data_IF_701705436983
#
_entry.id   IF_701705436983
#
_cell.length_a   1.000
_cell.length_b   1.000
_cell.length_c   1.000
_cell.angle_alpha   90.00
_cell.angle_beta   90.00
_cell.angle_gamma   90.00
#
_symmetry.space_group_name_H-M   'P 1'
#
loop_
_entity.id
_entity.type
_entity.pdbx_description
1 polymer ?
#
# COMPACT_ATOMS: atom_id res chain seq x y z
N UNK A 1 -48.96 -35.64 -7.74
CA UNK A 1 -48.12 -34.48 -8.21
C UNK A 1 -47.15 -34.67 -6.71
N UNK A 2 -46.20 -34.61 -6.53
CA UNK A 2 -44.90 -34.19 -5.53
C UNK A 2 -44.46 -33.80 -5.98
N UNK A 3 -44.04 -31.82 -5.21
CA UNK A 3 -42.78 -30.91 -5.61
C UNK A 3 -41.79 -31.20 -5.16
N UNK A 4 -40.92 -31.51 -5.60
CA UNK A 4 -39.27 -31.61 -5.23
C UNK A 4 -38.52 -30.42 -4.81
N UNK A 5 -38.93 -29.86 -3.56
CA UNK A 5 -38.78 -28.74 -2.47
C UNK A 5 -37.26 -28.79 -2.53
N UNK A 6 -35.88 -28.45 -3.41
CA UNK A 6 -34.53 -28.70 -2.97
C UNK A 6 -34.27 -28.09 -1.62
N UNK A 7 -34.17 -28.77 -0.79
CA UNK A 7 -33.06 -27.73 0.13
C UNK A 7 -32.08 -27.40 -0.15
N UNK A 8 -31.46 -26.59 -0.38
CA UNK A 8 -30.02 -25.72 0.05
C UNK A 8 -30.44 -24.60 0.23
N UNK A 9 -30.46 -23.54 1.29
CA UNK A 9 -30.11 -22.16 1.40
C UNK A 9 -29.06 -22.67 3.14
N UNK A 10 -28.25 -22.61 2.47
CA UNK A 10 -27.16 -21.97 3.55
C UNK A 10 -27.04 -20.99 4.48
N UNK A 11 -27.32 -20.25 5.59
CA UNK A 11 -27.45 -19.42 6.32
C UNK A 11 -25.93 -18.41 6.09
N UNK A 12 -26.06 -17.02 6.24
CA UNK A 12 -24.97 -16.21 6.73
C UNK A 12 -24.13 -15.85 5.28
N UNK A 13 -24.91 -14.56 4.67
CA UNK A 13 -24.10 -13.68 3.56
C UNK A 13 -24.39 -12.47 4.04
N UNK A 14 -24.71 -11.74 5.39
CA UNK A 14 -25.44 -10.42 5.36
C UNK A 14 -24.08 -9.94 6.31
N UNK A 15 -23.52 -10.14 6.49
CA UNK A 15 -22.08 -9.65 7.48
C UNK A 15 -20.63 -9.86 7.07
N UNK A 16 -20.42 -9.57 5.89
CA UNK A 16 -19.17 -9.65 5.13
C UNK A 16 -19.04 -8.49 4.26
N UNK A 17 -19.97 -7.50 3.63
CA UNK A 17 -19.87 -6.26 3.41
C UNK A 17 -19.00 -5.44 3.59
N UNK A 18 -19.07 -4.66 5.00
CA UNK A 18 -18.50 -3.26 4.78
C UNK A 18 -17.07 -3.17 5.79
N UNK A 19 -16.48 -4.25 5.98
CA UNK A 19 -14.92 -4.02 6.69
C UNK A 19 -13.89 -4.30 4.99
N UNK A 20 -14.32 -5.37 4.10
CA UNK A 20 -13.53 -5.81 2.89
C UNK A 20 -13.44 -4.72 2.32
N UNK A 21 -14.41 -3.60 1.75
CA UNK A 21 -13.70 -2.50 1.24
C UNK A 21 -12.75 -1.42 1.76
N UNK A 22 -12.92 -1.51 2.69
CA UNK A 22 -11.59 -0.30 3.68
C UNK A 22 -10.01 -0.98 3.46
N UNK A 23 -9.88 -2.48 3.60
CA UNK A 23 -8.97 -2.96 3.70
C UNK A 23 -8.23 -3.56 2.38
N UNK A 24 -9.05 -3.72 1.46
CA UNK A 24 -8.53 -3.73 -0.01
C UNK A 24 -8.59 -2.19 -0.65
N UNK A 25 -9.09 -1.32 -0.62
CA UNK A 25 -8.71 -0.12 -0.89
C UNK A 25 -7.46 0.56 -0.26
N UNK A 26 -7.25 0.08 1.22
CA UNK A 26 -5.81 0.65 1.69
C UNK A 26 -5.22 -0.07 1.06
N UNK A 27 -5.11 -1.23 1.25
CA UNK A 27 -3.93 -2.30 0.39
C UNK A 27 -3.52 -1.92 -0.69
N UNK A 28 -4.48 -1.16 -1.55
CA UNK A 28 -4.13 -0.98 -3.12
C UNK A 28 -3.49 0.37 -3.11
N UNK A 29 -3.76 1.23 -1.95
CA UNK A 29 -2.96 2.57 -1.97
C UNK A 29 -1.78 1.99 -1.62
N UNK A 30 -1.41 1.04 -0.09
CA UNK A 30 -0.47 1.21 0.27
C UNK A 30 0.37 0.62 -1.10
N UNK A 31 0.26 -0.24 -1.95
CA UNK A 31 0.66 -0.43 -2.98
C UNK A 31 1.21 0.21 -4.04
N UNK A 32 0.50 1.03 -4.31
CA UNK A 32 0.85 2.27 -5.48
C UNK A 32 1.74 3.23 -4.74
N UNK A 33 1.50 3.85 -3.23
CA UNK A 33 2.50 4.57 -2.44
C UNK A 33 4.07 3.46 -2.68
N UNK A 34 3.94 2.28 -2.51
CA UNK A 34 5.02 1.67 -2.19
C UNK A 34 5.77 1.37 -3.96
N UNK A 35 5.02 1.44 -4.95
CA UNK A 35 5.65 1.33 -6.07
C UNK A 35 6.35 2.84 -6.31
N UNK A 36 5.69 4.04 -6.10
CA UNK A 36 6.11 5.14 -6.57
C UNK A 36 7.37 5.23 -5.73
N UNK A 37 7.62 5.31 -4.29
CA UNK A 37 8.75 4.93 -3.56
C UNK A 37 9.70 4.17 -4.28
N UNK A 38 9.66 2.91 -4.78
CA UNK A 38 10.57 2.25 -5.21
C UNK A 38 10.87 2.92 -6.90
N UNK A 39 9.87 3.31 -8.02
CA UNK A 39 10.10 3.71 -9.07
C UNK A 39 10.90 5.14 -9.21
N UNK A 40 10.76 6.02 -7.54
CA UNK A 40 11.61 7.02 -7.94
C UNK A 40 12.03 7.21 -5.94
N UNK A 41 12.81 6.32 -5.58
CA UNK A 41 13.58 6.57 -3.91
C UNK A 41 13.76 8.36 -4.13
N UNK A 42 13.87 8.83 -2.61
CA UNK A 42 14.02 9.87 -2.24
C UNK A 42 12.57 11.02 -2.32
N UNK A 43 11.46 10.76 -2.73
CA UNK A 43 10.29 11.45 -2.50
C UNK A 43 9.94 11.83 -1.46
N UNK A 44 9.17 12.89 -1.57
CA UNK A 44 8.90 13.40 0.19
C UNK A 44 7.40 12.70 0.18
N UNK A 45 6.72 12.51 1.14
CA UNK A 45 5.07 12.39 1.34
C UNK A 45 4.25 13.28 0.27
N UNK A 46 4.67 14.25 0.54
CA UNK A 46 3.64 15.19 -0.36
C UNK A 46 3.71 15.18 -2.19
N UNK A 47 5.07 14.94 -2.46
CA UNK A 47 5.07 14.34 -3.97
C UNK A 47 4.50 13.27 -4.23
N UNK A 48 4.89 12.27 -3.08
CA UNK A 48 4.07 10.93 -3.54
C UNK A 48 2.81 10.86 -3.60
N UNK A 49 1.98 11.55 -2.58
CA UNK A 49 0.71 11.92 -2.53
C UNK A 49 0.52 12.76 -3.81
N UNK A 50 0.66 13.83 -4.32
CA UNK A 50 0.81 14.32 -5.96
C UNK A 50 1.00 13.36 -7.19
N UNK A 51 1.84 12.45 -7.17
CA UNK A 51 1.90 11.48 -8.31
C UNK A 51 0.79 10.45 -8.34
N UNK A 52 0.38 9.65 -6.95
CA UNK A 52 0.15 8.46 -6.37
C UNK A 52 -1.64 8.96 -6.39
N UNK A 53 -2.22 10.60 -6.14
CA UNK A 53 -3.70 10.55 -5.55
C UNK A 53 -3.83 9.99 -4.01
N UNK A 54 -3.03 9.41 -3.31
CA UNK A 54 -3.47 8.64 -2.32
C UNK A 54 -2.61 9.26 -1.27
N UNK A 55 -3.43 9.52 -0.26
CA UNK A 55 -2.95 10.32 0.86
C UNK A 55 -1.79 9.51 1.78
N UNK A 56 -0.52 9.00 1.08
CA UNK A 56 0.98 9.02 1.40
C UNK A 56 1.06 9.11 3.03
N UNK A 57 0.39 10.03 3.68
CA UNK A 57 0.85 10.96 5.10
C UNK A 57 0.31 9.42 5.70
N UNK A 58 -1.04 9.01 5.44
CA UNK A 58 -1.48 7.99 6.61
C UNK A 58 -0.83 6.44 6.44
N UNK A 59 -0.15 6.13 5.22
CA UNK A 59 0.35 5.06 4.34
C UNK A 59 1.82 4.86 4.59
N UNK A 60 2.26 5.69 4.85
CA UNK A 60 3.83 5.96 5.15
C UNK A 60 4.15 5.26 6.44
N UNK A 61 4.10 5.33 7.02
CA UNK A 61 3.96 5.04 8.93
C UNK A 61 3.75 3.63 8.99
N UNK A 62 2.76 2.89 8.07
CA UNK A 62 2.08 2.13 8.29
C UNK A 62 3.45 0.52 7.33
N UNK A 63 3.48 1.56 6.12
CA UNK A 63 4.67 0.87 5.28
C UNK A 63 6.28 0.81 5.89
N UNK A 64 6.17 1.73 7.20
CA UNK A 64 7.93 1.84 8.04
C UNK A 64 7.71 0.71 8.86
N UNK A 65 6.48 0.52 9.73
CA UNK A 65 5.95 -0.26 10.56
C UNK A 65 6.63 -2.00 10.22
N UNK A 66 5.73 -2.13 8.61
CA UNK A 66 6.02 -3.30 8.11
C UNK A 66 7.45 -3.43 7.44
N UNK A 67 8.62 -2.45 7.94
CA UNK A 67 9.96 -2.51 7.44
C UNK A 67 10.07 -2.43 5.40
N UNK A 68 9.04 -2.08 4.98
CA UNK A 68 8.74 -1.89 3.54
C UNK A 68 9.68 -0.30 2.90
N UNK A 69 9.48 0.56 3.84
CA UNK A 69 10.25 1.90 3.24
C UNK A 69 10.88 2.29 4.49
N UNK A 70 11.77 3.18 4.30
CA UNK A 70 12.99 4.03 5.38
C UNK A 70 12.76 5.33 5.12
N UNK A 71 12.89 6.17 6.36
CA UNK A 71 13.20 7.41 5.89
C UNK A 71 14.48 7.74 5.64
N UNK A 72 14.69 8.66 4.29
CA UNK A 72 15.73 8.95 4.32
C UNK A 72 16.24 10.38 5.00
N UNK A 73 16.77 11.22 4.39
CA UNK A 73 17.35 12.76 4.79
C UNK A 73 16.24 13.60 4.68
N UNK A 74 15.91 14.57 5.36
CA UNK A 74 15.32 15.40 4.75
C UNK A 74 15.31 16.38 4.04
N UNK A 75 14.65 16.83 2.69
CA UNK A 75 14.64 17.39 1.84
C UNK A 75 13.33 18.37 1.50
N UNK A 76 14.14 19.52 0.99
CA UNK A 76 12.90 20.63 0.45
C UNK A 76 11.88 20.28 -0.65
N UNK A 77 10.92 19.93 -0.23
CA UNK A 77 9.80 19.51 -1.17
C UNK A 77 9.63 20.65 -2.08
N UNK A 78 9.93 19.87 -3.20
CA UNK A 78 9.36 21.08 -4.88
C UNK A 78 7.90 21.31 -4.92
N UNK A 79 7.20 20.64 -3.92
CA UNK A 79 5.87 20.90 -4.64
C UNK A 79 5.30 22.23 -3.36
N UNK A 80 5.63 21.76 -2.19
CA UNK A 80 5.11 22.80 -0.75
C UNK A 80 6.11 23.96 -0.06
N UNK A 81 7.43 23.31 -0.71
CA UNK A 81 8.49 24.09 -0.37
C UNK A 81 8.85 24.23 0.91
N UNK A 82 8.52 23.51 1.69
CA UNK A 82 8.41 22.77 2.81
C UNK A 82 9.97 21.44 3.25
N UNK A 83 10.66 21.99 4.13
CA UNK A 83 11.70 20.62 4.48
C UNK A 83 10.56 19.54 5.12
N UNK A 84 10.69 18.49 4.71
CA UNK A 84 10.20 16.92 4.71
C UNK A 84 11.29 16.14 4.45
N UNK A 85 10.80 14.96 5.55
CA UNK A 85 11.51 13.47 5.37
C UNK A 85 11.35 12.74 3.83
N UNK A 86 12.09 12.61 3.14
CA UNK A 86 11.83 11.84 2.25
C UNK A 86 12.15 10.17 2.66
N UNK A 87 11.21 9.35 1.47
CA UNK A 87 10.97 8.26 1.68
C UNK A 87 11.94 7.14 0.29
N UNK A 88 12.42 6.40 1.45
CA UNK A 88 13.25 5.54 0.79
C UNK A 88 12.73 4.22 0.51
N UNK A 89 12.70 2.98 -0.41
CA UNK A 89 12.56 1.88 0.01
C UNK A 89 13.29 1.23 0.57
N UNK A 90 12.80 0.08 1.51
CA UNK A 90 14.17 -0.59 2.37
C UNK A 90 14.56 -1.41 1.07
N UNK A 91 15.37 -1.54 1.07
CA UNK A 91 16.29 -2.14 0.29
C UNK A 91 16.48 -3.99 0.75
N UNK A 92 14.74 -4.59 0.83
CA UNK A 92 14.89 -5.72 0.80
C UNK A 92 16.09 -6.58 -0.01
N UNK A 93 17.12 -6.57 0.55
CA UNK A 93 18.56 -7.09 -0.51
C UNK A 93 18.10 -7.74 -1.78
N UNK A 94 18.03 -7.27 -2.90
CA UNK A 94 18.14 -8.42 -4.17
C UNK A 94 19.20 -9.32 -3.57
N UNK A 95 19.34 -10.39 -2.77
CA UNK A 95 19.55 -11.62 -2.92
C UNK A 95 19.64 -11.92 -4.37
N UNK A 96 20.69 -11.62 -5.40
CA UNK A 96 20.96 -12.00 -6.73
C UNK A 96 20.24 -13.78 -6.45
N UNK A 97 19.53 -13.85 -6.85
CA UNK A 97 18.70 -15.04 -7.91
C UNK A 97 19.46 -15.34 -8.89
N UNK A 98 21.17 -15.29 -8.73
CA UNK A 98 21.96 -15.83 -9.40
C UNK A 98 22.59 -17.25 -9.07
N UNK A 99 22.47 -18.37 -9.78
CA UNK A 99 23.10 -19.35 -10.19
C UNK A 99 22.42 -20.57 -9.25
N UNK A 100 21.78 -21.37 -9.83
CA UNK A 100 21.81 -22.70 -9.23
C UNK A 100 22.31 -23.53 -10.84
N UNK A 101 23.42 -24.02 -10.94
CA UNK A 101 23.34 -25.01 -11.89
C UNK A 101 22.81 -26.25 -12.40
#
# INVERSE_FOLDING_TARGET
MTPNHRSNDPPTSAMAGRDMESSGLARMQRGRCLRAVIETPGLTAREIEDRTEVKAHKRLPELRQSGLVVNGPARVCRISGRRAMTWLPAKHATTSRGDCA
#
